data_IF_481778608450
#
_entry.id   IF_481778608450
#
_cell.length_a   1.000
_cell.length_b   1.000
_cell.length_c   1.000
_cell.angle_alpha   90.00
_cell.angle_beta   90.00
_cell.angle_gamma   90.00
#
_symmetry.space_group_name_H-M   'P 1'
#
loop_
_entity.id
_entity.type
_entity.pdbx_description
1 polymer ?
#
# COMPACT_ATOMS: atom_id res chain seq x y z
N UNK A 1 -46.31 -27.18 -41.53
CA UNK A 1 -45.55 -27.68 -41.73
C UNK A 1 -44.18 -26.23 -41.29
N UNK A 2 -43.25 -26.75 -40.12
CA UNK A 2 -43.47 -26.78 -38.73
C UNK A 2 -42.11 -25.68 -39.12
N UNK A 3 -42.23 -24.39 -37.57
CA UNK A 3 -41.73 -23.52 -37.43
C UNK A 3 -40.01 -23.71 -36.93
N UNK A 4 -39.08 -23.22 -37.63
CA UNK A 4 -37.75 -23.36 -36.93
C UNK A 4 -37.84 -22.79 -35.58
N UNK A 5 -37.93 -23.43 -34.92
CA UNK A 5 -37.64 -23.30 -33.66
C UNK A 5 -36.21 -23.04 -32.91
N UNK A 6 -35.29 -21.89 -33.15
CA UNK A 6 -33.94 -21.52 -32.85
C UNK A 6 -34.08 -21.58 -31.41
N UNK A 7 -33.74 -23.12 -30.50
CA UNK A 7 -33.27 -23.25 -29.11
C UNK A 7 -31.76 -22.45 -29.00
N UNK A 8 -32.13 -21.39 -27.56
CA UNK A 8 -31.47 -20.79 -27.04
C UNK A 8 -30.11 -21.48 -26.49
N UNK A 9 -28.68 -21.65 -27.03
CA UNK A 9 -27.76 -22.52 -26.26
C UNK A 9 -27.09 -21.86 -25.10
N UNK A 10 -27.57 -21.05 -24.82
CA UNK A 10 -26.80 -19.86 -23.51
C UNK A 10 -27.24 -20.75 -21.77
N UNK A 11 -28.49 -21.87 -21.74
CA UNK A 11 -29.22 -21.34 -20.68
C UNK A 11 -28.55 -22.82 -19.66
N UNK A 12 -27.02 -23.54 -20.62
CA UNK A 12 -26.18 -24.80 -19.68
C UNK A 12 -24.85 -23.92 -19.03
N UNK A 13 -24.30 -22.64 -19.84
CA UNK A 13 -22.79 -22.55 -18.54
C UNK A 13 -23.41 -21.36 -17.37
N UNK A 14 -24.63 -21.27 -17.13
CA UNK A 14 -25.33 -20.17 -16.07
C UNK A 14 -25.50 -20.92 -14.39
N UNK A 15 -25.49 -22.30 -14.36
CA UNK A 15 -25.57 -23.25 -13.20
C UNK A 15 -24.24 -23.40 -12.26
N UNK A 16 -23.09 -23.85 -13.31
CA UNK A 16 -21.72 -23.83 -12.27
C UNK A 16 -21.27 -22.23 -12.11
N UNK A 17 -21.40 -21.37 -12.90
CA UNK A 17 -21.16 -19.75 -13.05
C UNK A 17 -21.50 -19.42 -11.56
N UNK A 18 -23.13 -19.60 -11.84
CA UNK A 18 -23.87 -19.08 -9.64
C UNK A 18 -23.44 -20.08 -8.98
N UNK A 19 -23.21 -21.23 -9.02
CA UNK A 19 -22.54 -22.17 -8.25
C UNK A 19 -21.22 -21.59 -8.05
N UNK A 20 -20.36 -21.22 -8.34
CA UNK A 20 -18.78 -20.81 -8.05
C UNK A 20 -19.50 -19.40 -7.88
N UNK A 21 -19.88 -18.74 -8.07
CA UNK A 21 -20.39 -17.24 -7.37
C UNK A 21 -20.85 -17.71 -6.53
N UNK A 22 -21.68 -18.32 -6.01
CA UNK A 22 -22.59 -18.68 -4.52
C UNK A 22 -21.08 -19.40 -3.59
N UNK A 23 -20.51 -20.39 -3.86
CA UNK A 23 -19.35 -21.03 -3.45
C UNK A 23 -18.11 -19.83 -2.87
N UNK A 24 -17.84 -18.82 -3.86
CA UNK A 24 -17.05 -17.93 -3.76
C UNK A 24 -17.61 -16.78 -2.89
N UNK A 25 -19.19 -16.42 -2.78
CA UNK A 25 -19.49 -16.05 -1.86
C UNK A 25 -19.40 -16.12 -0.21
N UNK A 26 -20.00 -17.54 0.00
CA UNK A 26 -19.42 -18.25 1.08
C UNK A 26 -18.57 -18.55 1.76
N UNK A 27 -17.85 -18.16 1.07
CA UNK A 27 -15.73 -18.23 1.25
C UNK A 27 -15.22 -17.23 1.32
N UNK A 28 -16.09 -15.82 0.49
CA UNK A 28 -15.78 -14.51 1.02
C UNK A 28 -16.87 -13.86 2.42
N UNK A 29 -17.76 -14.74 3.07
CA UNK A 29 -18.52 -14.61 4.00
C UNK A 29 -17.59 -14.73 4.91
N UNK A 30 -17.00 -16.14 5.14
CA UNK A 30 -15.72 -16.41 6.04
C UNK A 30 -14.96 -16.03 5.68
N UNK A 31 -14.62 -15.12 6.79
CA UNK A 31 -13.17 -14.34 7.43
C UNK A 31 -11.42 -15.44 6.84
N UNK A 32 -12.24 -16.54 7.20
CA UNK A 32 -11.07 -17.75 6.55
C UNK A 32 -11.27 -17.89 5.19
N UNK A 33 -11.59 -17.52 4.25
CA UNK A 33 -11.81 -18.09 2.65
C UNK A 33 -11.59 -16.93 1.71
N UNK A 34 -10.83 -15.68 2.20
CA UNK A 34 -9.91 -15.26 1.64
C UNK A 34 -8.78 -15.86 1.54
N UNK A 35 -8.37 -16.23 2.86
CA UNK A 35 -6.67 -16.44 3.06
C UNK A 35 -6.51 -18.01 1.80
N UNK A 36 -7.04 -18.53 1.56
CA UNK A 36 -6.80 -20.02 0.86
C UNK A 36 -7.24 -19.39 -0.41
N UNK A 37 -7.98 -18.54 -0.70
CA UNK A 37 -8.37 -18.08 -2.03
C UNK A 37 -6.83 -17.24 -2.45
N UNK A 38 -6.17 -16.46 -1.78
CA UNK A 38 -5.02 -16.25 -2.81
C UNK A 38 -3.88 -16.90 -3.08
N UNK A 39 -4.22 -18.35 -1.99
CA UNK A 39 -3.17 -19.43 -2.48
C UNK A 39 -3.89 -20.47 -3.68
N UNK A 40 -4.82 -20.76 -3.33
CA UNK A 40 -5.48 -20.93 -4.47
C UNK A 40 -5.54 -20.37 -6.17
N UNK A 41 -5.11 -19.02 -5.88
CA UNK A 41 -4.86 -18.50 -7.09
C UNK A 41 -3.99 -18.75 -7.72
N UNK A 42 -2.95 -18.81 -7.00
CA UNK A 42 -1.52 -19.18 -7.97
C UNK A 42 -1.25 -20.50 -8.16
N UNK A 43 -2.24 -21.51 -7.98
CA UNK A 43 -2.43 -23.01 -8.65
C UNK A 43 -3.02 -22.71 -9.78
N UNK A 44 -4.13 -22.05 -9.74
CA UNK A 44 -5.20 -22.25 -11.01
C UNK A 44 -4.78 -21.29 -12.28
N UNK A 45 -3.81 -21.91 -13.32
CA UNK A 45 -3.19 -21.12 -14.36
C UNK A 45 -4.39 -20.66 -15.13
N UNK A 46 -4.34 -19.63 -14.83
CA UNK A 46 -5.33 -18.57 -16.07
C UNK A 46 -6.69 -18.15 -15.63
N UNK A 47 -7.17 -19.57 -15.24
CA UNK A 47 -8.45 -19.56 -15.32
C UNK A 47 -9.53 -18.51 -14.67
N UNK A 48 -8.55 -17.74 -13.04
CA UNK A 48 -9.39 -16.90 -11.97
C UNK A 48 -9.21 -15.77 -12.80
N UNK A 49 -8.70 -15.32 -14.12
CA UNK A 49 -8.07 -14.21 -14.82
C UNK A 49 -9.91 -13.77 -15.05
N UNK A 50 -10.69 -14.92 -15.66
CA UNK A 50 -11.96 -14.45 -15.88
C UNK A 50 -13.13 -13.83 -15.13
N UNK A 51 -12.50 -14.39 -13.82
CA UNK A 51 -13.46 -14.13 -12.31
C UNK A 51 -12.94 -12.65 -11.96
N UNK A 52 -11.69 -11.93 -12.07
CA UNK A 52 -11.27 -11.15 -11.83
C UNK A 52 -12.06 -9.89 -11.56
N UNK A 53 -12.85 -9.39 -12.46
CA UNK A 53 -13.60 -8.40 -12.93
C UNK A 53 -14.66 -8.49 -11.24
N UNK A 54 -15.05 -9.39 -11.36
CA UNK A 54 -16.39 -9.82 -10.55
C UNK A 54 -15.60 -9.81 -8.49
N UNK A 55 -14.57 -10.34 -8.89
CA UNK A 55 -13.71 -10.71 -7.53
C UNK A 55 -13.76 -9.06 -6.69
N UNK A 56 -12.82 -8.24 -7.80
CA UNK A 56 -12.62 -7.28 -7.64
C UNK A 56 -13.92 -6.20 -7.52
N UNK A 57 -14.79 -6.28 -7.91
CA UNK A 57 -15.86 -5.55 -7.66
C UNK A 57 -16.47 -5.76 -6.09
N UNK A 58 -16.38 -7.09 -5.56
CA UNK A 58 -17.01 -7.70 -4.40
C UNK A 58 -15.72 -7.40 -3.30
N UNK A 59 -14.39 -7.15 -3.47
CA UNK A 59 -13.80 -6.78 -2.89
C UNK A 59 -13.43 -4.96 -2.26
N UNK A 60 -14.30 -4.25 -3.34
CA UNK A 60 -14.52 -2.76 -3.56
C UNK A 60 -15.67 -2.97 -2.39
N UNK A 61 -16.58 -3.83 -2.85
CA UNK A 61 -18.09 -3.24 -1.64
C UNK A 61 -17.76 -4.14 -0.05
N UNK A 62 -16.31 -4.86 0.00
CA UNK A 62 -15.85 -5.05 1.54
C UNK A 62 -15.07 -4.56 1.96
N UNK A 63 -14.38 -3.81 1.25
CA UNK A 63 -13.44 -2.33 1.45
C UNK A 63 -13.97 -0.95 2.11
N UNK A 64 -15.23 -0.73 1.00
CA UNK A 64 -15.94 0.41 1.10
C UNK A 64 -17.28 -0.29 1.35
N UNK A 65 -17.69 -0.97 2.35
CA UNK A 65 -19.39 -1.11 2.86
C UNK A 65 -19.94 0.10 2.57
N UNK A 66 -20.85 -0.09 2.48
CA UNK A 66 -22.48 1.34 2.40
C UNK A 66 -22.91 1.30 3.51
N UNK A 67 -22.74 0.33 4.50
CA UNK A 67 -23.19 0.31 6.05
C UNK A 67 -21.89 -0.44 6.78
N UNK A 68 -21.42 -0.16 7.98
CA UNK A 68 -20.45 -1.29 9.04
C UNK A 68 -19.16 -0.29 8.27
N UNK A 69 -18.32 -1.06 9.04
CA UNK A 69 -16.97 -0.66 8.80
C UNK A 69 -15.88 -1.78 7.88
N UNK A 70 -15.22 -1.39 7.06
CA UNK A 70 -14.05 -1.91 6.18
C UNK A 70 -13.45 -3.31 6.82
N UNK A 71 -13.93 -4.24 5.86
CA UNK A 71 -12.73 -5.46 5.90
C UNK A 71 -11.50 -5.03 6.54
N UNK A 72 -10.86 -5.42 6.84
CA UNK A 72 -9.66 -5.66 6.97
C UNK A 72 -9.14 -7.34 6.68
N UNK A 73 -9.66 -7.75 6.14
CA UNK A 73 -9.58 -9.49 6.14
C UNK A 73 -9.70 -8.90 4.21
N UNK A 74 -10.56 -7.96 3.98
CA UNK A 74 -10.23 -7.71 2.42
C UNK A 74 -9.45 -7.12 1.64
N UNK A 75 -8.53 -6.52 3.15
CA UNK A 75 -7.66 -5.80 2.60
C UNK A 75 -6.47 -6.34 2.24
N UNK A 76 -6.12 -7.74 3.28
CA UNK A 76 -5.03 -8.63 3.40
C UNK A 76 -5.37 -9.50 2.07
N UNK A 77 -6.35 -9.90 1.84
CA UNK A 77 -6.76 -10.52 0.51
C UNK A 77 -6.44 -10.04 -1.09
N UNK A 78 -6.79 -8.42 -0.80
CA UNK A 78 -5.78 -7.80 -2.13
C UNK A 78 -4.15 -7.60 -2.22
N UNK A 79 -3.54 -8.13 -1.28
CA UNK A 79 -2.33 -8.19 -1.32
C UNK A 79 -1.34 -9.60 -1.52
N UNK A 80 -2.34 -10.56 -0.92
CA UNK A 80 -2.20 -12.53 -1.18
C UNK A 80 -2.27 -12.73 -2.52
N UNK A 81 -3.80 -11.88 -3.47
CA UNK A 81 -4.37 -12.16 -4.74
C UNK A 81 -3.02 -11.62 -5.90
N UNK A 82 -2.79 -10.36 -5.26
CA UNK A 82 -1.29 -9.70 -5.82
C UNK A 82 -0.49 -10.10 -6.38
N UNK A 83 0.17 -10.95 -4.66
CA UNK A 83 1.18 -11.93 -4.89
C UNK A 83 0.84 -13.17 -5.44
N UNK A 84 -0.26 -13.40 -5.07
CA UNK A 84 -0.38 -15.29 -6.54
C UNK A 84 -0.38 -14.69 -7.76
N UNK A 85 -1.19 -13.52 -8.25
CA UNK A 85 -1.19 -13.86 -9.98
C UNK A 85 -0.16 -12.51 -10.33
N UNK A 86 0.39 -11.75 -9.35
CA UNK A 86 1.16 -10.69 -9.79
C UNK A 86 1.06 -9.46 -10.91
N UNK A 87 1.11 -9.15 -12.14
CA UNK A 87 1.07 -7.95 -13.31
C UNK A 87 -0.34 -8.48 -13.74
N UNK A 88 -1.08 -9.84 -13.58
CA UNK A 88 -2.39 -9.68 -14.21
C UNK A 88 -3.46 -8.86 -13.31
N UNK A 89 -3.16 -8.60 -11.99
CA UNK A 89 -4.02 -8.20 -10.81
C UNK A 89 -3.72 -6.60 -11.19
N UNK A 90 -2.68 -6.01 -11.82
CA UNK A 90 -2.12 -4.80 -11.51
C UNK A 90 -3.67 -3.66 -12.28
N UNK A 91 -4.61 -3.86 -13.15
CA UNK A 91 -5.45 -2.97 -13.44
C UNK A 91 -6.74 -3.34 -12.72
N UNK A 92 -6.92 -3.89 -11.78
CA UNK A 92 -7.93 -4.72 -11.43
C UNK A 92 -7.24 -3.70 -9.54
N UNK A 93 -6.45 -4.03 -9.47
CA UNK A 93 -5.37 -3.51 -8.26
C UNK A 93 -5.48 -2.13 -7.77
N UNK A 94 -5.34 -1.19 -9.08
CA UNK A 94 -5.33 0.22 -9.51
C UNK A 94 -6.56 0.72 -8.82
N UNK A 95 -7.32 -0.19 -9.49
CA UNK A 95 -9.21 0.37 -9.05
C UNK A 95 -9.44 0.18 -7.56
N UNK A 96 -8.53 -0.18 -7.18
CA UNK A 96 -9.11 -0.78 -5.59
C UNK A 96 -8.40 0.44 -4.79
N UNK A 97 -7.05 0.53 -4.80
CA UNK A 97 -6.05 1.27 -3.95
C UNK A 97 -6.69 2.56 -4.01
N UNK A 98 -7.74 3.41 -4.48
CA UNK A 98 -8.84 4.54 -3.81
C UNK A 98 -9.47 3.96 -2.63
N UNK A 99 -10.11 3.05 -2.61
CA UNK A 99 -10.75 2.32 -1.86
C UNK A 99 -10.22 1.95 -0.57
N UNK A 100 -8.75 0.95 -0.44
CA UNK A 100 -8.24 0.71 0.00
C UNK A 100 -7.70 2.30 0.83
N UNK A 101 -7.20 3.26 0.64
CA UNK A 101 -6.82 4.07 0.83
C UNK A 101 -8.02 4.76 1.87
N UNK A 102 -9.10 4.75 1.03
CA UNK A 102 -10.33 5.87 1.60
C UNK A 102 -10.79 4.59 3.55
N UNK A 103 -10.37 3.88 3.57
CA UNK A 103 -10.72 2.87 4.46
C UNK A 103 -9.95 3.47 5.98
N UNK A 104 -8.13 4.02 5.41
CA UNK A 104 -7.79 4.86 6.76
C UNK A 104 -6.20 3.56 6.73
N UNK A 105 -5.01 4.28 7.24
CA UNK A 105 -4.00 3.55 7.71
C UNK A 105 -4.08 2.48 9.10
N UNK A 106 -3.59 1.50 8.31
CA UNK A 106 -4.05 -0.41 9.52
C UNK A 106 -2.63 -0.74 8.66
N UNK A 107 -2.12 -1.57 9.77
CA UNK A 107 -0.80 -2.57 10.06
C UNK A 107 -1.00 -3.11 8.51
N UNK A 108 -2.42 -3.58 8.23
CA UNK A 108 -3.11 -4.87 7.21
C UNK A 108 -2.60 -3.89 5.72
N UNK A 109 -3.04 -3.01 6.04
CA UNK A 109 -3.21 -2.20 4.45
C UNK A 109 -1.02 -2.34 4.37
N UNK A 110 -0.56 -1.70 5.04
CA UNK A 110 1.09 -1.38 4.81
C UNK A 110 1.04 -2.70 4.50
N UNK A 111 0.90 -3.48 4.99
CA UNK A 111 1.40 -5.20 4.58
C UNK A 111 0.72 -5.82 3.22
N UNK A 112 -0.40 -5.23 2.53
CA UNK A 112 -0.81 -5.28 2.02
C UNK A 112 -0.32 -4.74 0.51
N UNK A 113 -0.05 -3.72 1.01
CA UNK A 113 0.61 -2.40 -0.13
C UNK A 113 2.28 -3.13 -0.36
N UNK A 114 2.60 -3.28 0.40
CA UNK A 114 4.20 -3.84 0.38
C UNK A 114 3.99 -4.85 -0.50
N UNK A 115 3.36 -6.13 -0.41
CA UNK A 115 3.09 -7.50 -1.44
C UNK A 115 2.76 -6.92 -2.51
N UNK A 116 1.92 -5.70 -2.92
CA UNK A 116 1.26 -5.64 -3.89
C UNK A 116 2.77 -5.01 -4.94
N UNK A 117 3.43 -3.77 -3.71
CA UNK A 117 4.45 -3.37 -4.79
C UNK A 117 5.48 -3.73 -5.09
N UNK A 118 5.95 -5.29 -4.11
CA UNK A 118 6.91 -6.61 -4.46
C UNK A 118 6.21 -6.92 -5.95
N UNK A 119 4.87 -7.36 -6.15
CA UNK A 119 4.37 -8.04 -6.59
C UNK A 119 4.18 -7.52 -8.24
N UNK A 120 4.17 -6.20 -7.90
CA UNK A 120 3.30 -5.59 -9.44
C UNK A 120 4.46 -4.02 -8.85
N UNK A 121 5.67 -4.05 -9.26
CA UNK A 121 6.29 -3.30 -9.36
C UNK A 121 6.03 -1.66 -10.11
N UNK A 122 4.95 -1.88 -11.22
CA UNK A 122 4.80 -0.66 -11.99
C UNK A 122 3.89 0.41 -10.81
N UNK A 123 3.00 -0.30 -9.52
CA UNK A 123 2.08 0.41 -8.97
C UNK A 123 2.79 1.07 -8.30
N UNK A 124 4.17 0.71 -7.73
CA UNK A 124 4.88 1.35 -6.64
C UNK A 124 5.07 2.94 -6.58
N UNK A 125 5.23 4.01 -7.72
CA UNK A 125 5.04 4.84 -7.73
C UNK A 125 3.51 5.89 -7.43
N UNK A 126 2.50 4.90 -7.80
CA UNK A 126 1.26 5.29 -7.32
C UNK A 126 1.33 5.26 -5.86
N UNK A 127 1.54 4.16 -5.16
CA UNK A 127 1.06 3.87 -3.92
C UNK A 127 2.32 5.04 -2.91
N UNK A 128 3.53 5.08 -3.62
CA UNK A 128 4.20 5.94 -3.09
C UNK A 128 3.82 7.63 -2.63
N UNK A 129 2.92 7.84 -3.80
CA UNK A 129 2.37 9.00 -3.85
C UNK A 129 1.09 8.95 -2.70
N UNK A 130 0.26 7.92 -2.65
CA UNK A 130 -1.05 8.09 -1.74
C UNK A 130 -0.52 7.97 -0.43
N UNK A 131 0.61 7.29 0.10
CA UNK A 131 1.24 7.10 1.32
C UNK A 131 1.63 8.58 1.56
N UNK A 132 2.57 9.49 0.99
CA UNK A 132 2.98 10.39 1.16
C UNK A 132 2.04 11.49 2.01
N UNK A 133 1.04 11.36 0.89
CA UNK A 133 -0.35 12.27 0.85
C UNK A 133 -0.83 11.81 2.54
N UNK A 134 -1.12 10.53 2.57
CA UNK A 134 -1.69 10.16 3.69
C UNK A 134 -0.70 10.63 5.16
N UNK A 135 0.61 10.61 4.96
CA UNK A 135 1.59 10.69 5.74
C UNK A 135 1.32 12.40 6.36
N UNK A 136 1.58 13.26 5.43
CA UNK A 136 1.12 14.70 5.32
C UNK A 136 0.00 14.94 6.32
N UNK A 137 -1.18 14.54 5.82
CA UNK A 137 -2.32 14.57 6.58
C UNK A 137 -2.57 14.04 8.03
N UNK A 138 -1.82 13.23 8.16
CA UNK A 138 -1.87 12.32 9.73
C UNK A 138 -0.81 13.28 10.52
N UNK A 139 0.30 13.79 10.31
CA UNK A 139 1.16 14.45 10.76
C UNK A 139 0.66 15.60 10.63
N UNK A 140 0.00 16.49 9.92
CA UNK A 140 -0.07 17.95 10.04
C UNK A 140 -1.62 18.03 10.95
N UNK A 141 -2.27 17.26 10.68
CA UNK A 141 -3.37 17.28 11.60
C UNK A 141 -3.72 16.87 13.41
N UNK A 142 -2.13 15.93 13.43
CA UNK A 142 -1.74 15.84 14.81
C UNK A 142 -0.70 16.82 15.53
N UNK A 143 -0.35 17.67 14.53
CA UNK A 143 0.48 18.97 15.47
C UNK A 143 -0.20 19.81 15.88
N UNK A 144 -1.95 19.89 15.71
CA UNK A 144 -2.25 20.48 16.38
C UNK A 144 -3.07 20.24 17.61
N UNK A 145 -3.18 18.77 17.67
CA UNK A 145 -3.89 18.46 18.36
C UNK A 145 -2.78 18.54 20.22
N UNK A 146 -1.39 18.52 20.14
CA UNK A 146 -1.09 18.75 21.04
C UNK A 146 -1.09 19.99 21.78
N UNK A 147 -1.86 19.57 23.08
CA UNK A 147 -2.49 21.33 23.51
C UNK A 147 -1.16 21.82 24.71
N UNK A 148 -0.35 22.88 24.32
CA UNK A 148 0.13 23.60 24.99
C UNK A 148 -0.30 23.71 26.53
N UNK A 149 -0.34 23.21 27.81
CA UNK A 149 -0.55 23.14 28.51
C UNK A 149 -1.78 24.46 28.85
N UNK A 150 -2.66 24.61 28.87
CA UNK A 150 -4.00 25.00 29.58
C UNK A 150 -4.91 24.58 30.51
N UNK A 151 -4.43 24.49 31.85
CA UNK A 151 -5.50 24.06 32.96
C UNK A 151 -6.55 24.64 33.12
N UNK A 152 -7.41 23.78 32.45
CA UNK A 152 -8.94 24.64 33.03
C UNK A 152 -9.74 22.96 33.36
N UNK A 153 -10.01 23.39 34.54
CA UNK A 153 -11.01 22.16 35.29
C UNK A 153 -12.34 22.45 35.15
N UNK A 154 -12.64 21.40 35.12
CA UNK A 154 -15.24 20.97 35.72
C UNK A 154 -14.92 20.54 34.70
N UNK A 155 -15.61 19.22 34.96
CA UNK A 155 -16.99 19.10 35.66
C UNK A 155 -17.92 17.76 34.23
N UNK A 156 -18.04 16.50 34.57
CA UNK A 156 -18.88 15.55 34.36
C UNK A 156 -19.95 15.61 33.56
N UNK A 157 -19.93 14.69 32.59
CA UNK A 157 -21.35 13.59 32.38
C UNK A 157 -21.05 12.14 32.06
N UNK A 158 -21.49 11.65 32.64
CA UNK A 158 -21.65 9.84 32.28
C UNK A 158 -22.94 9.86 30.54
N UNK A 159 -22.32 9.00 30.02
CA UNK A 159 -23.07 8.43 29.25
C UNK A 159 -22.30 7.42 28.91
N UNK A 160 -22.90 6.09 28.93
CA UNK A 160 -22.93 4.28 28.00
C UNK A 160 -22.06 4.14 26.90
N UNK A 161 -21.24 3.10 27.23
CA UNK A 161 -19.95 2.47 26.90
C UNK A 161 -20.67 1.72 25.86
N UNK A 162 -20.31 1.85 24.40
CA UNK A 162 -20.26 1.25 23.32
C UNK A 162 -18.81 0.08 23.16
N UNK A 163 -19.19 -0.65 22.49
CA UNK A 163 -17.77 -2.02 22.50
C UNK A 163 -16.44 -1.17 21.32
N UNK A 164 -16.43 0.03 21.60
CA UNK A 164 -15.46 0.36 20.71
C UNK A 164 -13.83 -0.33 20.33
N UNK A 165 -13.76 -1.30 19.14
CA UNK A 165 -12.42 -1.36 18.57
C UNK A 165 -12.08 0.52 18.61
N UNK A 166 -10.43 0.04 19.32
CA UNK A 166 -9.90 1.03 19.81
C UNK A 166 -10.09 2.11 18.87
N UNK A 167 -10.39 3.67 18.34
CA UNK A 167 -10.23 4.43 17.42
C UNK A 167 -8.22 4.87 18.01
N UNK A 168 -7.10 4.34 16.81
CA UNK A 168 -6.12 3.98 17.57
C UNK A 168 -6.25 5.79 17.94
N UNK A 169 -5.60 6.28 19.03
CA UNK A 169 -5.36 7.09 19.67
C UNK A 169 -4.15 8.01 18.70
N UNK A 170 -4.67 9.39 18.53
CA UNK A 170 -3.48 10.17 17.55
C UNK A 170 -2.13 9.80 17.53
N UNK A 171 -1.69 9.75 18.93
CA UNK A 171 -0.32 8.77 19.07
C UNK A 171 -0.15 7.54 17.88
N UNK A 172 -0.92 6.57 18.52
CA UNK A 172 -0.43 5.20 17.99
C UNK A 172 -0.16 5.11 15.99
N UNK A 173 -1.41 6.24 15.68
CA UNK A 173 -1.65 6.46 14.07
C UNK A 173 -0.23 7.46 13.48
N UNK A 174 0.13 8.53 14.29
CA UNK A 174 1.91 8.76 14.27
C UNK A 174 2.92 8.07 14.20
N UNK A 175 2.95 7.29 15.05
CA UNK A 175 3.54 5.71 15.29
C UNK A 175 3.79 4.92 14.02
N UNK A 176 2.09 4.87 13.78
CA UNK A 176 2.19 3.68 12.53
C UNK A 176 2.73 4.45 11.00
N UNK A 177 2.15 5.89 11.06
CA UNK A 177 2.73 7.05 9.93
C UNK A 177 4.65 6.71 9.62
N UNK A 178 4.85 7.46 11.03
CA UNK A 178 6.39 6.91 11.19
C UNK A 178 7.17 5.84 11.14
N UNK A 179 6.64 4.46 11.58
CA UNK A 179 7.26 3.31 11.08
C UNK A 179 7.11 2.55 9.54
N UNK A 180 5.92 3.05 9.30
CA UNK A 180 5.65 2.77 7.82
C UNK A 180 6.82 3.63 6.87
N UNK A 181 6.65 5.13 7.17
CA UNK A 181 7.50 6.30 6.49
C UNK A 181 9.06 5.58 6.82
N UNK A 182 9.39 4.54 7.62
CA UNK A 182 11.03 4.41 7.92
C UNK A 182 10.88 3.25 6.70
N UNK A 183 10.23 2.52 6.97
CA UNK A 183 10.73 0.81 5.81
C UNK A 183 10.07 0.40 4.74
N UNK A 184 9.01 1.68 4.16
CA UNK A 184 8.61 1.52 2.98
C UNK A 184 9.14 1.87 1.95
N UNK A 185 9.54 1.38 0.81
CA UNK A 185 10.33 1.90 0.04
C UNK A 185 9.88 3.18 -1.10
N UNK A 186 10.43 3.86 -0.70
CA UNK A 186 10.06 5.30 -1.20
C UNK A 186 11.23 5.84 -2.10
N UNK A 187 12.36 5.30 -2.78
CA UNK A 187 13.17 5.23 -3.67
C UNK A 187 12.37 6.44 -4.95
N UNK A 188 13.41 6.81 -5.21
CA UNK A 188 13.12 8.19 -6.35
C UNK A 188 12.24 9.12 -5.87
N UNK A 189 12.23 9.57 -4.26
CA UNK A 189 11.54 10.26 -3.55
C UNK A 189 12.86 11.06 -2.87
N UNK A 190 12.65 12.60 -2.75
CA UNK A 190 13.38 13.47 -1.91
C UNK A 190 12.38 13.37 -0.82
N UNK A 191 13.10 13.18 0.36
CA UNK A 191 12.29 12.58 1.75
C UNK A 191 12.98 13.77 2.78
N UNK A 192 14.20 14.59 2.37
CA UNK A 192 14.56 15.28 3.51
C UNK A 192 14.15 16.36 3.62
N UNK A 193 13.17 17.23 2.70
CA UNK A 193 12.27 18.43 2.82
C UNK A 193 11.31 17.87 3.76
N UNK A 194 10.43 16.88 3.59
CA UNK A 194 8.90 16.23 4.03
C UNK A 194 9.38 15.78 5.48
N UNK A 195 10.89 15.49 5.90
CA UNK A 195 10.98 14.47 7.14
C UNK A 195 11.71 16.33 8.43
N UNK A 196 12.24 17.05 7.53
CA UNK A 196 12.45 18.35 8.08
C UNK A 196 11.03 19.33 8.87
N UNK A 197 9.67 19.03 7.59
CA UNK A 197 8.80 20.07 7.79
C UNK A 197 7.68 19.38 8.57
N UNK A 198 7.53 17.78 8.53
CA UNK A 198 6.19 17.21 9.29
C UNK A 198 6.87 16.10 10.09
N UNK A 199 7.96 15.91 9.94
CA UNK A 199 8.91 14.59 11.13
C UNK A 199 9.09 15.51 12.35
N UNK A 200 10.04 16.09 11.97
CA UNK A 200 11.27 16.62 12.69
C UNK A 200 10.10 17.54 14.51
N UNK A 201 9.22 17.62 14.11
CA UNK A 201 8.31 18.77 14.84
C UNK A 201 7.74 17.48 16.30
N UNK A 202 8.21 16.03 15.58
CA UNK A 202 7.39 15.72 16.84
C UNK A 202 8.54 14.77 18.20
N UNK A 203 10.00 15.16 17.33
CA UNK A 203 11.20 14.69 18.33
C UNK A 203 11.02 15.25 19.52
N UNK A 204 10.11 16.19 19.86
CA UNK A 204 9.69 16.63 21.32
C UNK A 204 8.00 16.14 21.97
N UNK A 205 7.73 15.42 21.46
CA UNK A 205 7.07 14.41 21.77
C UNK A 205 6.63 13.67 23.26
N UNK A 206 5.53 14.26 24.08
CA UNK A 206 5.71 13.81 25.64
C UNK A 206 5.74 12.38 25.59
N UNK A 207 5.12 11.13 24.59
CA UNK A 207 5.14 9.64 24.72
C UNK A 207 6.93 9.65 23.97
N UNK A 208 7.78 8.58 24.58
CA UNK A 208 9.10 8.46 24.30
C UNK A 208 8.75 7.44 23.01
N UNK A 209 7.77 6.63 23.37
CA UNK A 209 7.98 5.83 22.02
C UNK A 209 7.86 6.57 20.48
N UNK A 210 7.02 7.58 20.84
CA UNK A 210 6.69 8.33 19.27
C UNK A 210 8.04 8.62 18.95
N UNK A 211 8.41 9.40 20.41
CA UNK A 211 10.18 10.08 19.92
C UNK A 211 11.05 9.00 19.47
N UNK A 212 11.29 7.83 19.80
CA UNK A 212 12.31 6.65 19.62
C UNK A 212 11.56 6.25 17.60
N UNK A 213 10.49 6.08 17.35
CA UNK A 213 9.91 6.36 16.12
C UNK A 213 10.62 7.41 15.27
N UNK A 214 10.53 8.51 15.82
CA UNK A 214 10.90 9.33 14.92
C UNK A 214 12.23 9.81 14.36
N UNK A 215 12.97 9.35 16.02
CA UNK A 215 14.42 9.60 15.49
C UNK A 215 15.01 8.39 14.41
N UNK A 216 14.14 7.37 14.57
CA UNK A 216 14.61 6.15 13.82
C UNK A 216 13.88 6.25 12.01
N UNK A 217 12.74 6.81 12.06
CA UNK A 217 12.74 7.66 10.89
C UNK A 217 13.32 8.85 9.90
N UNK A 218 14.40 9.42 10.93
CA UNK A 218 14.90 10.47 10.51
C UNK A 218 16.25 10.32 9.85
N UNK A 219 16.69 8.95 10.90
CA UNK A 219 18.04 8.53 10.43
C UNK A 219 17.79 7.39 9.25
N UNK A 220 16.83 6.69 9.20
CA UNK A 220 16.80 6.00 7.71
C UNK A 220 16.27 6.91 6.39
N UNK A 221 15.55 7.75 6.52
CA UNK A 221 15.46 8.80 5.62
C UNK A 221 16.83 9.74 5.08
N UNK A 222 17.52 9.78 6.43
CA UNK A 222 19.11 10.40 5.70
C UNK A 222 19.79 9.34 5.34
N UNK A 223 19.85 8.36 5.62
CA UNK A 223 20.36 7.24 5.35
C UNK A 223 20.59 6.55 3.76
N UNK A 224 18.72 6.71 3.27
CA UNK A 224 18.14 6.97 1.67
C UNK A 224 18.77 7.51 1.11
N UNK A 225 18.45 8.70 1.46
CA UNK A 225 19.44 10.00 0.56
C UNK A 225 20.61 10.11 0.34
N UNK A 226 21.16 9.61 0.93
CA UNK A 226 23.03 9.38 0.55
C UNK A 226 22.87 8.02 -0.33
N UNK A 227 22.49 6.81 -0.36
CA UNK A 227 22.11 5.82 -1.24
C UNK A 227 22.03 6.37 -2.26
N UNK A 228 21.11 6.99 -2.93
CA UNK A 228 20.40 7.44 -3.86
C UNK A 228 21.76 8.23 -4.41
N UNK A 229 22.39 9.05 -3.75
CA UNK A 229 23.47 9.72 -4.14
C UNK A 229 24.79 9.08 -4.72
N UNK A 230 25.07 8.35 -3.93
CA UNK A 230 26.12 7.16 -4.13
C UNK A 230 25.95 6.30 -5.43
N UNK A 231 24.66 6.19 -6.06
CA UNK A 231 24.24 5.50 -7.26
C UNK A 231 24.26 6.53 -8.19
N UNK A 232 24.00 7.86 -8.24
CA UNK A 232 24.03 9.17 -9.25
C UNK A 232 25.58 9.24 -9.78
N UNK A 233 26.46 9.11 -8.41
CA UNK A 233 28.03 9.82 -8.72
C UNK A 233 28.55 8.83 -9.86
N UNK A 234 28.36 7.26 -9.24
CA UNK A 234 28.63 5.91 -10.16
C UNK A 234 28.64 6.42 -11.47
N UNK A 235 27.28 6.76 -11.99
CA UNK A 235 26.74 6.42 -13.28
C UNK A 235 27.43 7.83 -14.05
N UNK A 236 27.59 8.98 -13.58
CA UNK A 236 27.98 9.82 -14.18
C UNK A 236 29.58 10.18 -14.17
N UNK A 237 30.34 9.38 -13.80
CA UNK A 237 31.93 9.17 -13.68
C UNK A 237 32.16 8.27 -14.52
N UNK A 238 31.43 8.27 -16.16
CA UNK A 238 31.56 6.16 -16.55
C UNK A 238 30.76 6.96 -17.93
N UNK A 239 30.89 8.20 -18.23
CA UNK A 239 30.73 8.69 -19.77
C UNK A 239 31.62 9.72 -20.59
N UNK A 240 33.01 10.23 -19.61
CA UNK A 240 34.19 10.91 -20.06
C UNK A 240 35.32 10.57 -20.14
N UNK A 241 35.40 8.80 -20.84
CA UNK A 241 36.94 8.18 -20.72
C UNK A 241 36.98 7.67 -22.45
N UNK A 242 36.99 8.65 -22.99
CA UNK A 242 37.16 8.19 -24.64
C UNK A 242 38.75 8.77 -24.99
N UNK A 243 39.36 7.48 -24.49
CA UNK A 243 40.58 7.80 -25.15
C UNK A 243 41.59 8.37 -26.00
N UNK A 244 41.89 9.15 -25.70
CA UNK A 244 43.03 10.20 -26.89
C UNK A 244 44.51 9.82 -26.05
N UNK A 245 44.79 8.40 -26.85
CA UNK A 245 46.32 7.82 -26.86
C UNK A 245 46.94 8.52 -27.96
N UNK A 246 47.77 9.12 -28.47
CA UNK A 246 48.56 9.70 -28.93
C UNK A 246 49.26 8.75 -29.36
N UNK A 247 49.80 7.95 -30.46
CA UNK A 247 51.16 6.93 -30.04
C UNK A 247 52.24 7.37 -31.05
N UNK A 248 53.33 8.04 -29.82
CA UNK A 248 54.35 8.48 -30.16
C UNK A 248 55.00 6.52 -31.19
N UNK A 249 55.68 6.91 -32.39
CA UNK A 249 56.40 6.21 -33.03
C UNK A 249 57.90 6.62 -33.27
N UNK A 250 58.61 6.04 -32.31
CA UNK A 250 60.54 6.48 -32.64
C UNK A 250 60.56 5.69 -33.90
N UNK A 251 61.61 6.71 -34.63
CA UNK A 251 62.16 6.36 -35.75
C UNK A 251 63.78 7.09 -35.40
N UNK A 252 64.55 6.05 -35.32
CA UNK A 252 65.82 6.41 -35.24
C UNK A 252 66.96 6.71 -36.46
N UNK A 253 67.79 7.72 -36.74
CA UNK A 253 68.75 8.11 -37.50
C UNK A 253 69.11 7.62 -38.70
N UNK A 254 69.55 8.85 -39.88
CA UNK A 254 70.86 8.94 -39.84
C UNK A 254 70.65 10.57 -40.33
#
# INVERSE_FOLDING_TARGET
MPRDVMYPKDVCAEGPRRQVEHQFRISVERSSGFITLGEIAGALDGELTNYLPIISSHLRDAITPRRGRPSLEALAYVGNIAKAMGQTMEPHVRGLLDSMFSSGLSLTLVEALEQITESIPPLLPTIQNYLLKFFSAILSRSHHSMPRQSASVSQGHFTMVTPQVPELSGSVMVQLALRTLAHFNFKGHDLLVFARESVVVYLENEDAATRKDVVLCCCTLVANSFSVISSTQFSLSRINCASGKRRRRLVEKV
#
